data_IF_402660270982
#
_entry.id   IF_402660270982
#
_cell.length_a   1.000
_cell.length_b   1.000
_cell.length_c   1.000
_cell.angle_alpha   90.00
_cell.angle_beta   90.00
_cell.angle_gamma   90.00
#
_symmetry.space_group_name_H-M   'P 1'
#
loop_
_entity.id
_entity.type
_entity.pdbx_description
1 polymer ?
#
# COMPACT_ATOMS: atom_id res chain seq x y z
N UNK A 1 0.30 19.86 -12.56
CA UNK A 1 -0.44 18.46 -13.18
C UNK A 1 -0.43 17.73 -12.11
N UNK A 2 -2.04 17.02 -11.22
CA UNK A 2 -2.16 16.63 -10.22
C UNK A 2 -2.80 15.05 -11.53
N UNK A 3 -1.67 14.15 -11.03
CA UNK A 3 -2.18 12.82 -11.77
C UNK A 3 -2.65 11.78 -10.56
N UNK A 4 -4.12 11.62 -11.19
CA UNK A 4 -5.03 10.80 -10.43
C UNK A 4 -4.69 9.40 -10.47
N UNK A 5 -4.36 8.38 -9.30
CA UNK A 5 -4.66 7.02 -9.41
C UNK A 5 -5.80 6.53 -9.31
N UNK A 6 -5.84 5.17 -10.59
CA UNK A 6 -7.32 4.67 -10.35
C UNK A 6 -6.96 2.78 -10.79
N UNK A 7 -7.15 2.37 -9.72
CA UNK A 7 -6.88 1.17 -9.53
C UNK A 7 -8.12 0.38 -9.78
N UNK A 8 -8.35 -0.78 -10.68
CA UNK A 8 -9.84 -1.39 -11.21
C UNK A 8 -9.82 -2.62 -10.24
N UNK A 9 -10.93 -2.90 -10.46
CA UNK A 9 -11.49 -4.29 -9.29
C UNK A 9 -10.86 -5.65 -9.96
N UNK A 10 -10.23 -5.40 -10.53
CA UNK A 10 -9.70 -6.71 -11.69
C UNK A 10 -8.34 -6.05 -11.57
N UNK A 11 -7.62 -5.80 -11.06
CA UNK A 11 -5.99 -5.15 -11.42
C UNK A 11 -5.58 -5.74 -9.99
N UNK A 12 -4.60 -6.37 -9.59
CA UNK A 12 -3.80 -6.86 -8.64
C UNK A 12 -2.58 -5.27 -8.70
N UNK A 13 -2.10 -4.56 -7.18
CA UNK A 13 -1.18 -3.70 -7.30
C UNK A 13 0.24 -4.95 -6.96
N UNK A 14 1.26 -4.01 -7.34
CA UNK A 14 2.63 -5.26 -7.10
C UNK A 14 3.84 -4.57 -6.55
N UNK A 15 3.55 -3.44 -5.32
CA UNK A 15 4.60 -2.77 -4.86
C UNK A 15 5.48 -3.94 -4.01
N UNK A 16 6.91 -3.28 -4.19
CA UNK A 16 7.67 -3.82 -3.59
C UNK A 16 8.71 -3.07 -2.57
N UNK A 17 8.32 -2.89 -1.51
CA UNK A 17 8.45 -2.22 0.02
C UNK A 17 9.60 -2.31 0.46
N UNK A 18 10.27 -0.96 1.09
CA UNK A 18 11.80 -1.07 1.38
C UNK A 18 11.85 -0.26 2.58
N UNK A 19 12.43 -0.04 3.60
CA UNK A 19 12.82 0.58 4.56
C UNK A 19 12.86 2.02 4.01
N UNK A 20 12.25 3.02 5.08
CA UNK A 20 11.59 4.12 4.65
C UNK A 20 10.96 5.21 3.70
N UNK A 21 9.74 3.87 3.44
CA UNK A 21 8.80 4.43 2.17
C UNK A 21 9.64 4.00 1.55
N UNK A 22 10.38 3.65 1.26
CA UNK A 22 10.56 2.75 -0.64
C UNK A 22 9.49 1.93 -1.06
N UNK A 23 9.38 2.40 -2.20
CA UNK A 23 8.22 1.24 -2.60
C UNK A 23 6.88 2.08 -2.41
N UNK A 24 6.42 3.49 -1.91
CA UNK A 24 5.03 3.71 -1.76
C UNK A 24 4.83 4.96 -2.50
N UNK A 25 3.37 4.02 -3.22
CA UNK A 25 3.02 5.23 -4.24
C UNK A 25 2.57 6.28 -3.72
N UNK A 26 3.18 7.18 -4.57
CA UNK A 26 2.65 8.97 -4.17
C UNK A 26 2.06 9.03 -5.08
N UNK A 27 0.84 9.67 -4.71
CA UNK A 27 0.00 10.21 -6.07
C UNK A 27 -0.21 11.91 -5.90
N UNK A 28 -0.30 13.29 -7.03
CA UNK A 28 -0.17 14.13 -6.40
C UNK A 28 -1.95 14.52 -6.50
N UNK A 29 -3.02 13.80 -7.24
CA UNK A 29 -4.12 14.01 -7.08
C UNK A 29 -4.89 12.71 -6.13
N UNK A 30 -6.14 12.27 -6.69
CA UNK A 30 -6.85 11.00 -5.84
C UNK A 30 -6.87 10.15 -6.29
N UNK A 31 -6.50 9.18 -5.41
CA UNK A 31 -6.37 7.71 -5.40
C UNK A 31 -7.73 7.16 -5.26
N UNK A 32 -8.05 5.94 -6.24
CA UNK A 32 -9.09 5.31 -6.17
C UNK A 32 -8.49 3.75 -6.05
N UNK A 33 -9.20 3.28 -5.25
CA UNK A 33 -8.14 2.11 -4.74
C UNK A 33 -9.19 0.74 -4.64
N UNK A 34 -8.89 -0.51 -5.68
CA UNK A 34 -10.13 -1.44 -5.37
C UNK A 34 -8.79 -2.64 -6.37
N UNK A 35 -9.70 -4.05 -6.38
CA UNK A 35 -8.78 -5.28 -6.38
C UNK A 35 -7.91 -5.55 -5.17
N UNK A 36 -6.78 -6.52 -5.60
CA UNK A 36 -6.09 -7.22 -4.60
C UNK A 36 -4.79 -5.72 -4.31
N UNK A 37 -4.07 -6.01 -3.46
CA UNK A 37 -2.56 -5.60 -3.06
C UNK A 37 -1.60 -6.94 -2.69
N UNK A 38 -0.85 -6.85 -3.44
CA UNK A 38 0.22 -8.03 -3.08
C UNK A 38 1.18 -7.19 -2.87
N UNK A 39 1.79 -7.14 -1.87
CA UNK A 39 2.72 -6.77 -1.15
C UNK A 39 4.33 -7.75 -1.29
N UNK A 40 5.43 -7.33 -2.13
CA UNK A 40 6.60 -7.57 -1.44
C UNK A 40 7.34 -6.87 -0.96
N UNK A 41 8.31 -7.70 0.13
CA UNK A 41 9.14 -6.59 1.05
C UNK A 41 10.30 -6.75 0.15
N UNK A 42 11.38 -5.60 0.08
CA UNK A 42 12.82 -5.95 -0.55
C UNK A 42 13.21 -6.61 -0.01
N UNK A 43 14.61 -7.09 -0.82
CA UNK A 43 15.46 -8.28 -0.15
C UNK A 43 16.24 -7.63 1.50
N UNK A 44 16.62 -8.58 2.31
CA UNK A 44 16.97 -8.06 2.82
C UNK A 44 15.94 -6.69 3.95
N UNK A 45 14.57 -6.21 3.85
CA UNK A 45 13.67 -5.90 4.16
C UNK A 45 12.91 -6.40 5.45
N UNK A 46 13.25 -7.22 6.29
CA UNK A 46 12.58 -7.71 7.16
C UNK A 46 11.80 -6.75 8.49
N UNK A 47 10.71 -6.16 8.41
CA UNK A 47 10.06 -5.58 9.05
C UNK A 47 9.45 -6.21 10.61
N UNK A 48 9.66 -5.67 11.85
CA UNK A 48 9.24 -6.64 12.74
C UNK A 48 7.52 -5.77 13.09
N UNK A 49 7.15 -6.76 13.90
CA UNK A 49 5.59 -6.87 13.93
C UNK A 49 5.49 -5.30 14.73
N UNK A 50 4.45 -4.63 13.98
CA UNK A 50 3.84 -3.34 14.81
C UNK A 50 4.60 -2.37 13.86
N UNK A 51 5.51 -2.65 13.24
CA UNK A 51 6.21 -2.07 11.84
C UNK A 51 4.90 -1.30 10.90
N UNK A 52 4.93 0.41 10.83
CA UNK A 52 3.80 0.91 10.15
C UNK A 52 4.58 1.26 9.03
N UNK A 53 4.56 0.74 7.38
CA UNK A 53 5.17 1.56 6.41
C UNK A 53 3.72 2.18 5.41
N UNK A 54 3.88 3.68 5.62
CA UNK A 54 3.53 4.24 4.81
C UNK A 54 3.23 3.90 2.80
N UNK A 55 2.20 3.08 2.73
CA UNK A 55 2.43 1.92 1.14
C UNK A 55 1.75 3.42 0.13
N UNK A 56 1.18 4.18 0.58
CA UNK A 56 0.50 4.87 -0.66
C UNK A 56 0.44 6.61 0.15
N UNK A 57 0.62 7.50 -0.33
CA UNK A 57 -0.03 9.15 -0.28
C UNK A 57 -0.70 9.54 -1.39
N UNK A 58 -1.59 10.11 -1.39
CA UNK A 58 -2.29 10.86 -2.04
C UNK A 58 -3.16 11.97 -1.37
N UNK A 59 -3.44 13.43 -2.24
CA UNK A 59 -4.59 14.14 -1.68
C UNK A 59 -5.84 13.63 -1.23
N UNK A 60 -6.02 12.47 -1.79
CA UNK A 60 -7.34 12.09 -1.07
C UNK A 60 -7.13 10.38 -1.83
N UNK A 61 -8.12 9.39 -0.84
CA UNK A 61 -7.69 8.01 -0.97
C UNK A 61 -9.16 8.02 -0.82
N UNK A 62 -9.58 7.43 -1.62
CA UNK A 62 -11.17 6.77 -1.79
C UNK A 62 -11.31 5.15 -2.43
N UNK A 63 -12.03 4.30 -1.40
CA UNK A 63 -11.85 2.46 -1.84
C UNK A 63 -10.96 1.89 -1.52
N UNK A 64 -10.86 1.05 -1.12
CA UNK A 64 -10.03 0.27 -0.27
C UNK A 64 -9.63 -1.28 -1.58
N UNK A 65 -8.68 -2.21 -1.06
CA UNK A 65 -8.38 -3.51 -1.24
C UNK A 65 -9.01 -4.24 -0.98
N UNK A 66 -9.72 -5.00 -1.73
CA UNK A 66 -10.24 -6.25 -1.97
C UNK A 66 -9.50 -7.55 -0.99
N UNK A 67 -8.48 -7.86 -1.43
CA UNK A 67 -7.20 -8.62 -0.48
C UNK A 67 -5.99 -8.14 0.17
N UNK A 68 -5.11 -8.52 0.88
CA UNK A 68 -4.04 -7.98 0.97
C UNK A 68 -3.36 -9.26 0.94
N UNK A 69 -2.21 -9.33 0.30
CA UNK A 69 -1.34 -10.85 0.35
C UNK A 69 0.38 -9.66 0.57
N UNK A 70 0.94 -10.17 1.95
CA UNK A 70 2.39 -9.95 1.93
C UNK A 70 2.92 -11.30 1.95
N UNK A 71 3.90 -11.25 0.93
CA UNK A 71 5.16 -12.00 0.89
C UNK A 71 5.72 -12.77 2.54
N UNK A 72 5.32 -13.54 2.71
CA UNK A 72 5.88 -14.16 4.25
C UNK A 72 5.65 -13.54 5.47
N UNK A 73 4.31 -12.65 5.51
CA UNK A 73 4.14 -12.22 6.78
C UNK A 73 2.84 -11.52 6.85
N UNK A 74 2.09 -11.82 7.68
CA UNK A 74 1.21 -11.46 7.90
C UNK A 74 0.98 -9.42 8.62
N UNK A 75 0.06 -8.99 7.65
CA UNK A 75 -0.13 -7.41 7.92
C UNK A 75 -1.71 -7.24 7.77
N UNK A 76 -1.83 -6.19 8.22
CA UNK A 76 -3.42 -4.76 8.40
C UNK A 76 -2.72 -3.99 7.26
N UNK A 77 -4.09 -3.60 6.77
CA UNK A 77 -4.05 -2.62 6.02
C UNK A 77 -4.86 -0.93 6.98
N UNK A 78 -4.56 -0.05 7.22
CA UNK A 78 -5.17 0.90 7.12
C UNK A 78 -5.27 2.17 6.43
N UNK A 79 -6.67 2.39 6.18
CA UNK A 79 -7.09 3.25 5.51
C UNK A 79 -7.41 4.54 6.02
N UNK A 80 -6.75 5.92 5.68
CA UNK A 80 -6.79 7.03 5.89
C UNK A 80 -7.32 7.94 4.68
N UNK A 81 -8.21 9.22 5.09
CA UNK A 81 -8.72 10.28 3.99
C UNK A 81 -7.09 10.54 2.52
N UNK A 82 -6.14 10.53 3.42
CA UNK A 82 -4.95 10.80 2.10
C UNK A 82 -3.99 9.80 2.07
N UNK A 83 -3.96 8.29 3.34
CA UNK A 83 -3.01 7.85 3.13
C UNK A 83 -2.98 6.54 3.60
N UNK A 84 -2.04 5.51 3.22
CA UNK A 84 -2.63 3.96 3.57
C UNK A 84 -1.14 3.28 4.20
N UNK A 85 -1.50 2.70 5.11
CA UNK A 85 -0.63 2.43 6.07
C UNK A 85 -0.77 1.15 6.38
N UNK A 86 0.34 0.16 6.05
CA UNK A 86 -0.06 -0.81 5.88
C UNK A 86 0.97 -1.57 7.38
N UNK A 87 0.69 -1.75 8.41
CA UNK A 87 0.87 -2.23 9.79
C UNK A 87 1.15 -4.30 9.08
N UNK A 88 2.41 -4.49 10.03
CA UNK A 88 3.04 -5.43 10.30
C UNK A 88 2.58 -5.88 11.39
N UNK A 89 1.76 -7.52 11.12
CA UNK A 89 0.88 -8.19 12.38
C UNK A 89 1.74 -9.23 13.09
N UNK A 90 2.69 -10.03 11.97
CA UNK A 90 3.43 -11.36 12.92
C UNK A 90 4.11 -12.28 11.51
#
# INVERSE_FOLDING_TARGET
MSGDYQQLANATAKPTLGANGAGALVVAGKAVLAGDLDVTLADGYAPTPGTKIEILKANAVTGTFGKLTVSGHKASLSYSPTTVTLTIDG
#
